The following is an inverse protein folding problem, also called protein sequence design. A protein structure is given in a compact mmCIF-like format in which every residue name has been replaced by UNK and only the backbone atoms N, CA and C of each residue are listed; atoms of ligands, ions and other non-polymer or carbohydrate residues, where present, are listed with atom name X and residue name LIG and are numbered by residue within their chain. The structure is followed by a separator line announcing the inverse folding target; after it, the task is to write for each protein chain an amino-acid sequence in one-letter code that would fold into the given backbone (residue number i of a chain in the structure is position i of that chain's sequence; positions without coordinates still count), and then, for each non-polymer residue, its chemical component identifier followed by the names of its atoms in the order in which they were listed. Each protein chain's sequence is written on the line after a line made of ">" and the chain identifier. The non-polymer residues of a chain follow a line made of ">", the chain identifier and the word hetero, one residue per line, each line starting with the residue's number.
data_IF_553452627878
#
_entry.id   IF_553452627878
#
_cell.length_a   1.000
_cell.length_b   1.000
_cell.length_c   1.000
_cell.angle_alpha   90.00
_cell.angle_beta   90.00
_cell.angle_gamma   90.00
#
_symmetry.space_group_name_H-M   'P 1'
#
loop_
_entity.id
_entity.type
_entity.pdbx_description
1 polymer ?
#
# COMPACT_ATOMS: atom_id res chain seq x y z
N UNK A 1 -39.21 38.40 -37.61
CA UNK A 1 -37.89 38.27 -37.09
C UNK A 1 -37.85 37.11 -35.98
N UNK A 2 -36.80 36.28 -36.29
CA UNK A 2 -36.96 34.52 -36.17
C UNK A 2 -36.77 35.21 -34.29
N UNK A 3 -37.44 33.63 -34.04
CA UNK A 3 -36.41 32.86 -33.10
C UNK A 3 -36.82 31.42 -32.94
N UNK A 4 -36.44 30.22 -33.92
CA UNK A 4 -36.65 28.88 -33.25
C UNK A 4 -36.59 28.74 -32.07
N UNK A 5 -37.22 27.97 -31.21
CA UNK A 5 -37.12 26.91 -30.28
C UNK A 5 -37.48 25.53 -30.66
N UNK A 6 -36.40 24.80 -30.62
CA UNK A 6 -36.52 23.59 -30.97
C UNK A 6 -36.62 22.63 -29.28
N UNK A 7 -37.65 21.99 -28.92
CA UNK A 7 -37.78 21.00 -28.25
C UNK A 7 -37.69 19.26 -28.36
N UNK A 8 -36.01 19.02 -28.68
CA UNK A 8 -35.88 17.83 -28.76
C UNK A 8 -36.47 16.80 -28.26
N UNK A 9 -36.32 15.13 -28.56
CA UNK A 9 -36.58 14.77 -27.52
C UNK A 9 -36.33 14.15 -26.36
N UNK A 10 -37.27 13.17 -25.24
CA UNK A 10 -36.85 12.80 -24.17
C UNK A 10 -36.25 11.21 -24.64
N UNK A 11 -35.46 10.91 -24.50
CA UNK A 11 -34.24 9.68 -24.63
C UNK A 11 -34.70 8.92 -23.54
N UNK A 12 -35.93 8.29 -23.50
CA UNK A 12 -35.96 7.33 -22.57
C UNK A 12 -34.81 6.19 -21.93
N UNK A 13 -34.10 6.48 -21.20
CA UNK A 13 -33.08 5.33 -20.64
C UNK A 13 -32.97 4.28 -20.27
N UNK A 14 -32.56 3.19 -20.75
CA UNK A 14 -33.03 1.87 -20.60
C UNK A 14 -32.12 1.53 -19.68
N UNK A 15 -32.25 1.18 -18.14
CA UNK A 15 -31.64 0.82 -16.99
C UNK A 15 -31.51 -0.57 -17.17
N UNK A 16 -30.08 -0.92 -17.15
CA UNK A 16 -29.27 -2.67 -18.05
C UNK A 16 -29.33 -2.87 -16.43
N UNK A 17 -29.57 -4.38 -16.01
CA UNK A 17 -30.25 -4.89 -14.76
C UNK A 17 -28.49 -5.56 -14.83
N UNK A 18 -27.56 -5.06 -13.80
CA UNK A 18 -26.30 -6.19 -13.69
C UNK A 18 -26.84 -7.13 -12.86
N UNK A 19 -27.01 -8.59 -12.97
CA UNK A 19 -27.00 -9.30 -12.03
C UNK A 19 -25.52 -10.21 -11.84
N UNK A 20 -25.57 -9.69 -10.38
CA UNK A 20 -24.45 -10.16 -9.89
C UNK A 20 -24.57 -11.27 -8.52
N UNK A 21 -24.69 -12.43 -9.04
CA UNK A 21 -24.03 -13.60 -8.19
C UNK A 21 -23.66 -14.53 -8.70
N UNK A 22 -22.60 -15.29 -8.38
CA UNK A 22 -22.82 -16.60 -8.08
C UNK A 22 -21.17 -16.95 -7.64
N UNK A 23 -20.21 -16.82 -6.14
CA UNK A 23 -19.10 -17.48 -6.12
C UNK A 23 -17.82 -18.74 -6.37
N UNK A 24 -16.91 -18.89 -6.67
CA UNK A 24 -16.58 -20.14 -6.99
C UNK A 24 -16.39 -20.47 -5.61
N UNK A 25 -16.63 -21.62 -4.99
CA UNK A 25 -16.45 -22.47 -4.13
C UNK A 25 -14.76 -22.86 -4.09
N UNK A 26 -13.98 -22.73 -3.73
CA UNK A 26 -12.95 -22.46 -3.09
C UNK A 26 -12.82 -23.29 -1.56
N UNK A 27 -12.67 -24.87 -2.08
CA UNK A 27 -12.74 -26.39 -0.93
C UNK A 27 -11.69 -25.95 0.03
N UNK A 28 -11.38 -25.39 1.06
CA UNK A 28 -10.05 -26.10 1.66
C UNK A 28 -9.98 -27.40 1.77
N UNK A 29 -8.41 -27.52 1.50
CA UNK A 29 -8.15 -29.13 2.34
C UNK A 29 -7.50 -29.07 3.49
N UNK A 30 -8.61 -30.20 4.10
CA UNK A 30 -8.73 -31.17 5.32
C UNK A 30 -7.11 -31.31 5.40
N UNK A 31 -6.08 -30.71 6.23
CA UNK A 31 -4.85 -30.84 7.02
C UNK A 31 -5.12 -32.24 7.94
N UNK A 32 -3.94 -33.41 7.11
CA UNK A 32 -4.63 -34.58 7.78
C UNK A 32 -2.76 -34.52 8.66
N UNK A 33 -3.19 -34.54 9.50
CA UNK A 33 -2.53 -35.03 10.96
C UNK A 33 -1.31 -36.03 11.16
N UNK A 34 -0.12 -36.20 10.69
CA UNK A 34 0.93 -37.54 10.74
C UNK A 34 0.96 -37.13 12.10
N UNK A 35 0.57 -38.73 12.53
CA UNK A 35 1.35 -39.18 14.11
C UNK A 35 2.40 -39.84 13.76
N UNK A 36 3.67 -39.17 14.57
CA UNK A 36 4.21 -40.19 15.38
C UNK A 36 5.69 -40.78 14.44
N UNK A 37 6.95 -40.08 14.79
CA UNK A 37 8.21 -40.90 14.82
C UNK A 37 9.06 -39.81 15.76
N UNK A 38 9.24 -41.25 16.77
CA UNK A 38 9.98 -41.43 17.84
C UNK A 38 11.55 -40.91 17.76
N UNK A 39 12.52 -40.40 18.40
CA UNK A 39 13.17 -40.39 18.51
C UNK A 39 14.25 -39.69 19.74
N UNK A 40 15.32 -40.10 20.28
CA UNK A 40 15.28 -40.17 21.70
C UNK A 40 16.56 -39.47 21.89
N UNK A 41 16.85 -38.89 22.92
CA UNK A 41 18.42 -38.25 23.92
C UNK A 41 18.26 -36.74 24.02
N UNK A 42 18.81 -35.79 24.61
CA UNK A 42 19.35 -36.03 25.91
C UNK A 42 18.98 -35.18 27.08
N UNK A 43 18.61 -36.07 28.52
CA UNK A 43 18.75 -35.40 29.75
C UNK A 43 20.23 -35.15 30.01
N UNK A 44 20.31 -33.75 29.89
CA UNK A 44 21.48 -33.13 31.39
C UNK A 44 22.30 -31.62 31.00
N UNK A 45 21.73 -30.86 31.95
CA UNK A 45 22.87 -30.05 32.58
C UNK A 45 21.94 -29.49 33.83
N UNK A 46 22.08 -29.20 34.69
CA UNK A 46 21.40 -28.90 36.20
C UNK A 46 22.47 -28.75 36.36
N UNK A 47 22.65 -27.19 36.63
CA UNK A 47 23.58 -26.23 37.20
C UNK A 47 23.75 -24.79 37.04
N UNK A 48 23.23 -24.42 38.22
CA UNK A 48 23.22 -23.09 38.87
C UNK A 48 24.07 -22.02 38.24
N UNK A 49 23.94 -20.86 38.26
CA UNK A 49 24.96 -19.93 38.73
C UNK A 49 24.43 -18.58 37.98
N UNK A 50 24.33 -17.65 38.69
CA UNK A 50 24.12 -16.20 38.58
C UNK A 50 25.72 -15.26 38.18
N UNK A 51 25.21 -14.40 37.31
CA UNK A 51 25.65 -13.03 37.38
C UNK A 51 26.17 -12.87 35.87
N UNK A 52 25.88 -11.78 34.95
CA UNK A 52 25.80 -10.28 35.69
C UNK A 52 25.20 -9.46 34.37
N UNK A 53 24.48 -8.16 34.84
CA UNK A 53 23.80 -7.46 33.79
C UNK A 53 25.06 -6.77 33.07
N UNK A 54 24.67 -5.91 31.71
CA UNK A 54 25.58 -4.76 31.31
C UNK A 54 25.87 -4.90 29.88
N UNK A 55 25.51 -5.30 28.93
CA UNK A 55 25.90 -4.89 27.47
C UNK A 55 25.14 -4.50 26.62
N UNK A 56 24.84 -2.81 26.79
CA UNK A 56 23.69 -2.47 26.49
C UNK A 56 24.77 -1.78 25.10
N UNK A 57 24.35 -2.02 23.48
CA UNK A 57 24.54 -1.79 22.73
C UNK A 57 23.14 -1.97 21.71
N UNK A 58 22.65 -0.87 21.44
CA UNK A 58 21.38 -0.97 20.96
C UNK A 58 21.91 0.43 20.13
N UNK A 59 22.09 -0.31 18.88
CA UNK A 59 22.35 0.84 17.54
C UNK A 59 20.90 0.95 16.98
N UNK A 60 20.87 2.05 16.32
CA UNK A 60 19.08 2.37 15.50
C UNK A 60 18.96 1.43 14.34
N UNK A 61 18.58 0.64 14.58
CA UNK A 61 17.55 -0.59 13.64
C UNK A 61 16.42 0.21 13.13
N UNK A 62 16.73 0.77 12.02
CA UNK A 62 15.28 0.94 11.41
C UNK A 62 14.15 0.18 10.80
N UNK A 63 13.11 -0.26 11.26
CA UNK A 63 12.12 -1.30 11.13
C UNK A 63 10.76 -0.35 11.01
N UNK A 64 10.44 0.02 10.20
CA UNK A 64 8.87 0.20 9.99
C UNK A 64 8.10 -0.54 10.69
N UNK A 65 6.93 -0.64 11.69
CA UNK A 65 6.42 -1.02 12.18
C UNK A 65 4.79 -0.08 12.14
N UNK A 66 4.38 -0.66 10.93
CA UNK A 66 2.68 0.18 11.08
C UNK A 66 2.07 -0.84 11.67
N UNK A 67 1.68 -0.87 12.48
CA UNK A 67 0.57 -1.21 13.64
C UNK A 67 -0.40 -0.15 14.13
N UNK A 68 -1.47 0.24 13.76
CA UNK A 68 -2.41 0.96 14.44
C UNK A 68 -3.63 0.70 13.39
N UNK A 69 -4.18 -0.79 13.61
CA UNK A 69 -5.81 -0.64 13.65
C UNK A 69 -6.36 0.20 14.61
N UNK A 70 -6.64 1.46 14.81
CA UNK A 70 -7.64 1.68 15.59
C UNK A 70 -8.75 2.37 15.48
N UNK A 71 -9.97 1.56 15.64
CA UNK A 71 -11.30 2.21 15.52
C UNK A 71 -11.81 3.35 15.77
N UNK A 72 -12.72 3.91 15.05
CA UNK A 72 -12.87 5.08 14.64
C UNK A 72 -13.48 5.80 16.07
N UNK A 73 -12.53 6.59 16.45
CA UNK A 73 -12.58 7.96 17.26
C UNK A 73 -12.11 8.88 16.69
N UNK A 74 -12.58 10.21 16.27
CA UNK A 74 -12.36 11.70 15.67
C UNK A 74 -11.82 11.75 16.76
N UNK A 75 -11.25 11.72 17.28
CA UNK A 75 -9.75 12.33 18.87
C UNK A 75 -9.37 13.83 17.56
N UNK A 76 -9.32 14.61 18.38
CA UNK A 76 -8.81 15.75 17.73
C UNK A 76 -7.54 15.25 17.97
N UNK A 77 -6.75 14.44 18.30
CA UNK A 77 -5.87 14.31 19.04
C UNK A 77 -4.83 13.29 17.77
N UNK A 78 -5.91 12.77 17.45
CA UNK A 78 -5.36 12.02 16.16
C UNK A 78 -5.19 12.52 14.78
N UNK A 79 -6.33 13.31 14.54
CA UNK A 79 -5.71 14.32 13.41
C UNK A 79 -4.79 15.12 13.61
N UNK A 80 -4.44 15.59 14.67
CA UNK A 80 -3.17 16.60 15.03
C UNK A 80 -2.11 15.82 14.28
N UNK A 81 -1.82 14.31 15.19
CA UNK A 81 -0.90 13.12 14.37
C UNK A 81 -0.83 13.25 13.23
N UNK A 82 -2.12 13.41 12.28
CA UNK A 82 -2.07 12.82 10.85
C UNK A 82 -1.12 13.77 10.13
N UNK A 83 -1.74 15.30 10.67
CA UNK A 83 -1.52 16.47 10.14
C UNK A 83 0.12 16.34 10.42
N UNK A 84 0.76 16.28 11.43
CA UNK A 84 2.27 16.23 11.54
C UNK A 84 3.25 15.11 10.92
N UNK A 85 2.97 14.16 10.63
CA UNK A 85 3.07 12.91 9.42
C UNK A 85 2.87 13.56 8.48
N UNK A 86 2.39 14.37 8.01
CA UNK A 86 1.88 15.14 6.41
C UNK A 86 3.32 16.24 6.46
N UNK A 87 3.02 16.99 7.01
CA UNK A 87 4.28 18.08 7.37
C UNK A 87 5.58 17.49 7.03
N UNK A 88 5.78 16.46 8.10
CA UNK A 88 7.32 15.60 7.31
C UNK A 88 7.51 15.41 6.06
N UNK A 89 6.48 15.03 5.60
CA UNK A 89 6.75 13.74 4.00
C UNK A 89 6.24 14.76 3.02
N UNK A 90 5.71 15.80 3.19
CA UNK A 90 5.48 16.84 1.95
C UNK A 90 7.10 17.83 2.15
N UNK A 91 7.03 17.96 0.58
CA UNK A 91 8.38 18.70 0.76
C UNK A 91 7.93 20.15 1.64
N UNK A 92 8.46 20.92 2.17
CA UNK A 92 8.24 21.92 2.86
C UNK A 92 7.23 22.24 3.64
N UNK A 93 6.38 20.92 4.11
CA UNK A 93 5.62 20.85 4.79
C UNK A 93 5.20 21.29 6.23
N UNK A 94 6.66 21.51 7.14
CA UNK A 94 6.64 21.99 8.32
C UNK A 94 6.36 23.62 8.72
N UNK A 95 6.90 24.24 7.21
CA UNK A 95 6.46 25.92 7.28
C UNK A 95 4.88 26.32 6.65
N UNK A 96 3.89 24.88 6.31
CA UNK A 96 3.02 25.48 5.73
C UNK A 96 1.76 25.56 6.78
N UNK A 97 1.02 26.05 6.54
CA UNK A 97 -0.66 26.32 7.05
C UNK A 97 -0.86 25.45 6.53
N UNK A 98 -2.23 24.48 7.31
CA UNK A 98 -2.74 23.30 7.10
C UNK A 98 -4.14 23.37 5.75
N UNK A 99 -4.30 24.56 5.11
CA UNK A 99 -5.00 24.30 3.78
C UNK A 99 -4.05 24.50 2.48
N UNK A 100 -2.56 25.16 2.95
CA UNK A 100 -1.79 25.09 1.93
C UNK A 100 -0.75 23.88 1.95
N UNK A 101 -0.79 23.25 3.06
CA UNK A 101 0.10 21.89 3.11
C UNK A 101 -1.13 21.14 1.96
N UNK A 102 -1.85 21.14 2.17
CA UNK A 102 -3.18 20.17 1.42
C UNK A 102 -2.92 20.13 -0.15
N UNK A 103 -2.82 21.67 -0.26
CA UNK A 103 -2.57 21.57 -1.79
C UNK A 103 -1.37 21.38 -2.17
N UNK A 104 -0.12 21.96 -1.34
CA UNK A 104 1.15 21.06 -1.40
C UNK A 104 1.02 19.44 -1.78
N UNK A 105 0.26 18.98 -1.20
CA UNK A 105 -0.09 17.40 -0.66
C UNK A 105 -0.31 16.82 -2.29
N UNK A 106 -1.09 17.90 -2.61
CA UNK A 106 -2.35 17.08 -3.82
C UNK A 106 -1.13 17.40 -4.65
N UNK A 107 -0.42 18.20 -5.21
CA UNK A 107 0.72 18.45 -6.04
C UNK A 107 1.85 17.47 -6.47
N UNK A 108 2.07 17.38 -4.82
CA UNK A 108 3.49 15.94 -4.32
C UNK A 108 2.93 14.87 -5.08
N UNK A 109 2.02 14.34 -4.45
CA UNK A 109 0.88 13.23 -5.08
C UNK A 109 1.39 13.14 -6.41
N UNK A 110 0.56 14.33 -7.00
CA UNK A 110 0.60 13.59 -8.68
C UNK A 110 1.82 13.85 -9.31
N UNK A 111 2.79 14.87 -8.71
CA UNK A 111 4.10 14.44 -9.48
C UNK A 111 4.75 13.09 -9.33
N UNK A 112 4.88 12.35 -7.63
CA UNK A 112 4.98 11.36 -7.28
C UNK A 112 4.33 10.09 -8.35
N UNK A 113 3.34 10.37 -8.67
CA UNK A 113 2.32 9.03 -9.55
C UNK A 113 3.07 9.74 -11.11
N UNK A 114 3.46 10.70 -11.39
CA UNK A 114 4.04 11.23 -12.84
C UNK A 114 5.64 10.59 -12.74
N UNK A 115 6.18 10.70 -11.96
CA UNK A 115 6.92 10.10 -11.98
C UNK A 115 7.15 8.80 -12.23
N UNK A 116 6.80 8.24 -11.14
CA UNK A 116 6.64 6.54 -11.59
C UNK A 116 6.07 6.18 -12.86
N UNK A 117 4.71 6.87 -13.55
CA UNK A 117 4.16 6.82 -14.88
C UNK A 117 5.86 6.70 -16.05
N UNK A 118 6.15 7.90 -15.86
CA UNK A 118 7.61 7.81 -16.80
C UNK A 118 8.94 7.29 -17.25
N UNK A 119 9.21 6.69 -15.65
CA UNK A 119 9.72 5.74 -15.28
C UNK A 119 9.14 4.11 -16.20
N UNK A 120 8.21 3.98 -15.58
CA UNK A 120 7.24 2.76 -16.55
C UNK A 120 7.37 2.66 -17.74
N UNK A 121 6.97 4.18 -18.55
CA UNK A 121 7.19 4.19 -19.79
C UNK A 121 8.56 4.01 -20.29
N UNK A 122 9.39 4.54 -19.97
CA UNK A 122 10.92 4.33 -20.37
C UNK A 122 11.58 3.45 -20.49
N UNK A 123 11.38 2.04 -19.36
CA UNK A 123 11.71 0.96 -19.44
C UNK A 123 10.72 -0.02 -19.92
N UNK A 124 9.52 0.47 -20.41
CA UNK A 124 9.02 -0.32 -21.22
C UNK A 124 9.11 0.00 -22.43
N UNK A 125 9.80 0.64 -23.04
CA UNK A 125 10.78 1.22 -24.06
C UNK A 125 12.10 0.75 -24.16
N UNK A 126 12.66 0.51 -23.11
CA UNK A 126 13.98 -0.06 -23.62
C UNK A 126 13.89 -1.55 -23.51
N UNK A 127 12.94 -1.95 -22.69
CA UNK A 127 12.44 -3.51 -22.99
C UNK A 127 12.26 -3.72 -24.69
N UNK A 128 11.68 -3.01 -25.24
CA UNK A 128 10.62 -2.88 -26.36
C UNK A 128 11.96 -2.72 -27.58
N UNK A 129 13.09 -1.77 -27.24
CA UNK A 129 14.63 -1.99 -27.89
C UNK A 129 15.32 -3.16 -28.00
N UNK A 130 15.24 -3.76 -27.27
CA UNK A 130 16.15 -4.56 -26.77
C UNK A 130 15.33 -6.26 -27.36
N UNK A 131 14.03 -6.41 -27.03
CA UNK A 131 13.34 -7.37 -28.25
C UNK A 131 13.89 -6.81 -29.22
N UNK A 132 13.66 -5.77 -30.24
CA UNK A 132 13.73 -5.96 -31.84
C UNK A 132 15.40 -6.03 -31.99
N UNK A 133 16.05 -5.55 -31.24
CA UNK A 133 17.65 -6.13 -31.33
C UNK A 133 18.16 -7.21 -31.49
N UNK A 134 17.40 -7.99 -30.38
CA UNK A 134 17.60 -9.84 -30.60
C UNK A 134 17.10 -10.33 -31.97
N UNK A 135 15.69 -9.59 -32.54
CA UNK A 135 15.40 -10.20 -33.44
C UNK A 135 16.18 -9.94 -34.68
N UNK A 136 17.32 -8.92 -35.24
CA UNK A 136 17.66 -8.49 -36.07
C UNK A 136 18.58 -9.61 -36.13
N UNK A 137 19.37 -10.24 -35.16
CA UNK A 137 20.39 -11.09 -35.54
C UNK A 137 20.20 -12.78 -35.77
N UNK A 138 20.28 -12.66 -37.16
CA UNK A 138 20.69 -14.27 -37.84
C UNK A 138 22.20 -14.61 -37.93
#
# INVERSE_FOLDING_TARGET
>A
MEVTEHGEPTSALQRKTTRVHQNPDLGMPKSKRLKGLTGPSDRTNRATREQSLLEQKSGPRGGGEIESGDEEGSDPADVEKKIMALQRIVPGGEELAIDKLFEETAGYILTLQCQVKAMRALTNFFESLERTKRKLGG
#
